data_IF_056775967714
#
_entry.id   IF_056775967714
#
_cell.length_a   1.000
_cell.length_b   1.000
_cell.length_c   1.000
_cell.angle_alpha   90.00
_cell.angle_beta   90.00
_cell.angle_gamma   90.00
#
_symmetry.space_group_name_H-M   'P 1'
#
loop_
_entity.id
_entity.type
_entity.pdbx_description
1 polymer ?
#
# COMPACT_ATOMS: atom_id res chain seq x y z
N UNK A 1 16.33 10.56 -9.58
CA UNK A 1 17.20 9.42 -9.51
C UNK A 1 18.74 9.94 -8.68
N UNK A 2 18.63 9.60 -7.57
CA UNK A 2 20.08 9.45 -6.75
C UNK A 2 20.94 8.84 -7.71
N UNK A 3 22.56 9.70 -8.21
CA UNK A 3 23.34 8.82 -8.44
C UNK A 3 24.03 8.18 -7.15
N UNK A 4 24.36 7.12 -6.55
CA UNK A 4 24.72 6.62 -5.85
C UNK A 4 26.82 7.11 -5.97
N UNK A 5 26.78 7.67 -4.18
CA UNK A 5 28.24 7.83 -4.59
C UNK A 5 28.85 6.61 -4.25
N UNK A 6 29.57 5.82 -5.50
CA UNK A 6 30.32 5.04 -5.37
C UNK A 6 31.42 5.59 -4.57
N UNK A 7 32.20 4.78 -3.91
CA UNK A 7 33.52 4.63 -3.52
C UNK A 7 34.49 4.37 -4.73
N UNK A 8 35.51 4.97 -5.39
CA UNK A 8 36.24 4.42 -6.79
C UNK A 8 37.85 4.27 -6.06
N UNK A 9 38.33 3.22 -6.40
CA UNK A 9 39.95 3.12 -5.92
C UNK A 9 40.62 3.55 -7.28
N UNK A 10 41.60 4.21 -7.23
CA UNK A 10 42.29 4.35 -8.76
C UNK A 10 43.83 3.16 -8.64
N UNK A 11 43.96 2.53 -9.21
CA UNK A 11 44.75 1.61 -9.37
C UNK A 11 45.68 1.75 -10.12
N UNK A 12 46.67 1.96 -9.84
CA UNK A 12 48.16 2.48 -10.93
C UNK A 12 49.07 1.06 -11.06
N UNK A 13 49.49 0.75 -12.11
CA UNK A 13 50.74 -0.19 -12.37
C UNK A 13 51.67 0.53 -12.91
N UNK A 14 52.71 -0.59 -12.44
CA UNK A 14 54.27 0.18 -12.52
C UNK A 14 54.82 0.18 -14.39
N UNK A 15 53.86 -0.76 -14.90
CA UNK A 15 54.12 -0.70 -16.43
C UNK A 15 52.72 -1.42 -17.34
N UNK A 16 52.93 -0.40 -18.69
CA UNK A 16 52.37 -1.33 -18.92
C UNK A 16 51.39 -2.60 -19.80
N UNK A 17 52.68 -3.45 -19.62
CA UNK A 17 52.98 -4.50 -19.66
C UNK A 17 51.75 -5.34 -18.63
N UNK A 18 52.19 -4.73 -17.17
CA UNK A 18 51.62 -5.27 -15.78
C UNK A 18 50.19 -5.24 -16.34
N UNK A 19 49.68 -3.72 -16.89
CA UNK A 19 48.30 -3.59 -16.71
C UNK A 19 47.57 -4.29 -17.94
N UNK A 20 48.38 -4.64 -19.08
CA UNK A 20 47.72 -5.51 -19.93
C UNK A 20 47.59 -7.15 -19.39
N UNK A 21 48.42 -7.82 -18.36
CA UNK A 21 48.24 -9.21 -18.01
C UNK A 21 47.49 -8.92 -16.84
N UNK A 22 47.03 -8.21 -16.24
CA UNK A 22 45.93 -8.02 -15.14
C UNK A 22 45.03 -8.09 -15.54
N UNK A 23 44.72 -7.01 -16.53
CA UNK A 23 43.11 -6.99 -17.60
C UNK A 23 43.07 -8.08 -18.22
N UNK A 24 43.62 -9.09 -18.68
CA UNK A 24 43.12 -10.33 -19.86
C UNK A 24 43.16 -11.24 -18.43
N UNK A 25 43.97 -10.91 -17.18
CA UNK A 25 43.60 -11.66 -15.74
C UNK A 25 42.03 -11.90 -15.47
N UNK A 26 41.67 -11.04 -15.39
CA UNK A 26 40.24 -10.28 -14.49
C UNK A 26 39.09 -10.83 -16.17
N UNK A 27 39.87 -10.74 -17.16
CA UNK A 27 38.66 -10.56 -18.40
C UNK A 27 38.86 -12.46 -18.03
N UNK A 28 39.48 -13.05 -17.96
CA UNK A 28 39.60 -14.77 -17.84
C UNK A 28 38.53 -14.95 -16.78
N UNK A 29 38.68 -14.21 -15.64
CA UNK A 29 38.39 -14.34 -14.51
C UNK A 29 36.66 -14.23 -14.82
N UNK A 30 36.08 -13.25 -15.33
CA UNK A 30 34.95 -12.73 -15.28
C UNK A 30 34.09 -13.81 -16.66
N UNK A 31 35.13 -14.30 -17.72
CA UNK A 31 34.71 -15.67 -18.43
C UNK A 31 34.65 -17.04 -18.12
N UNK A 32 35.32 -17.18 -17.02
CA UNK A 32 35.51 -18.19 -16.33
C UNK A 32 34.47 -18.77 -15.15
N UNK A 33 34.33 -17.58 -14.45
CA UNK A 33 33.63 -17.98 -13.34
C UNK A 33 32.11 -18.16 -13.96
N UNK A 34 32.00 -19.67 -13.79
CA UNK A 34 30.26 -19.85 -14.13
C UNK A 34 29.42 -20.07 -12.76
N UNK A 35 30.07 -19.62 -11.54
CA UNK A 35 29.35 -19.45 -10.12
C UNK A 35 29.17 -17.57 -9.77
N UNK A 36 29.77 -16.96 -10.55
CA UNK A 36 30.16 -15.46 -10.14
C UNK A 36 29.50 -14.46 -10.67
N UNK A 37 28.05 -14.01 -10.48
CA UNK A 37 27.64 -13.21 -10.16
C UNK A 37 27.40 -12.74 -8.56
N UNK A 38 28.95 -11.54 -8.08
CA UNK A 38 28.39 -11.35 -6.62
C UNK A 38 27.39 -11.51 -5.81
N UNK A 39 27.50 -13.05 -5.52
CA UNK A 39 26.78 -13.42 -3.99
C UNK A 39 26.73 -11.97 -3.56
N UNK A 40 25.46 -11.38 -3.31
CA UNK A 40 24.84 -10.42 -2.36
C UNK A 40 24.81 -10.91 -0.88
N UNK A 41 25.57 -10.47 0.28
CA UNK A 41 25.76 -10.63 1.45
C UNK A 41 23.84 -11.16 2.03
N UNK A 42 23.85 -11.75 2.85
CA UNK A 42 22.53 -12.45 2.84
C UNK A 42 21.45 -11.25 3.46
N UNK A 43 22.25 -10.26 4.56
CA UNK A 43 21.34 -9.13 4.49
C UNK A 43 20.90 -8.06 3.57
N UNK A 44 21.63 -8.08 2.65
CA UNK A 44 21.26 -6.97 1.32
C UNK A 44 19.99 -7.81 0.42
N UNK A 45 19.90 -9.03 0.39
CA UNK A 45 18.84 -10.06 -0.13
C UNK A 45 17.92 -10.05 0.80
N UNK A 46 18.02 -9.68 1.57
CA UNK A 46 16.44 -9.87 3.09
C UNK A 46 16.18 -8.52 2.91
N UNK A 47 17.24 -7.40 3.11
CA UNK A 47 16.98 -5.72 2.54
C UNK A 47 15.57 -5.37 1.94
N UNK A 48 16.16 -6.19 0.33
CA UNK A 48 16.14 -5.96 -0.76
C UNK A 48 14.47 -6.47 -0.92
N UNK A 49 14.22 -7.73 -0.13
CA UNK A 49 13.11 -8.26 0.13
C UNK A 49 12.21 -7.49 0.44
N UNK A 50 12.44 -7.33 1.56
CA UNK A 50 11.67 -6.67 2.50
C UNK A 50 11.27 -5.00 1.53
N UNK A 51 11.75 -4.50 1.22
CA UNK A 51 12.11 -3.32 0.51
C UNK A 51 11.01 -3.38 -1.16
N UNK A 52 11.28 -4.83 -1.79
CA UNK A 52 10.28 -4.89 -2.89
C UNK A 52 9.17 -5.36 -2.20
N UNK A 53 8.65 -5.97 -1.23
CA UNK A 53 7.39 -5.99 -0.51
C UNK A 53 6.31 -5.22 -0.13
N UNK A 54 7.44 -4.14 0.18
CA UNK A 54 6.61 -2.69 0.64
C UNK A 54 5.82 -1.75 -0.62
N UNK A 55 7.03 -2.01 -1.18
CA UNK A 55 6.71 -1.25 -2.85
C UNK A 55 5.49 -1.95 -3.70
N UNK A 56 5.61 -2.90 -3.56
CA UNK A 56 4.19 -3.86 -4.22
C UNK A 56 2.98 -3.75 -3.17
N UNK A 57 2.86 -3.80 -1.89
CA UNK A 57 1.68 -3.51 -1.38
C UNK A 57 1.35 -1.71 -1.14
N UNK A 58 2.22 -0.98 -1.40
CA UNK A 58 1.92 0.55 -1.90
C UNK A 58 1.12 0.36 -3.15
N UNK A 59 1.60 -0.51 -4.56
CA UNK A 59 1.15 -0.30 -5.74
C UNK A 59 -0.66 -1.21 -5.34
N UNK A 60 -0.63 -2.35 -4.57
CA UNK A 60 -1.85 -2.41 -4.22
C UNK A 60 -2.37 -1.32 -3.75
N UNK A 61 -2.25 -0.70 -2.72
CA UNK A 61 -2.95 0.15 -2.21
C UNK A 61 -3.65 1.25 -3.12
N UNK A 62 -2.47 1.45 -4.07
CA UNK A 62 -2.56 2.78 -5.06
C UNK A 62 -3.83 2.50 -5.95
N UNK A 63 -3.94 1.35 -6.57
CA UNK A 63 -4.92 0.62 -6.91
C UNK A 63 -6.23 0.23 -6.57
N UNK A 64 -6.27 -0.01 -5.43
CA UNK A 64 -7.45 -0.27 -4.78
C UNK A 64 -8.16 1.12 -4.80
N UNK A 65 -7.43 2.37 -4.47
CA UNK A 65 -8.11 3.36 -3.81
C UNK A 65 -7.95 4.38 -5.43
N UNK A 66 -7.25 4.16 -6.33
CA UNK A 66 -8.12 4.26 -7.87
C UNK A 66 -9.75 3.48 -8.35
N UNK A 67 -9.65 2.23 -8.09
CA UNK A 67 -10.95 1.84 -8.83
C UNK A 67 -11.62 1.81 -7.37
N UNK A 68 -11.70 2.63 -6.76
CA UNK A 68 -12.67 3.06 -5.80
C UNK A 68 -13.34 4.56 -5.97
N UNK A 69 -12.23 5.06 -6.58
CA UNK A 69 -12.81 6.37 -6.84
C UNK A 69 -13.52 6.61 -8.57
N UNK A 70 -13.15 5.64 -9.06
CA UNK A 70 -13.73 5.19 -10.63
C UNK A 70 -15.11 4.83 -10.27
N UNK A 71 -15.16 3.47 -9.12
CA UNK A 71 -16.74 3.03 -8.99
C UNK A 71 -17.62 4.13 -8.41
N UNK A 72 -17.58 4.80 -7.39
CA UNK A 72 -17.92 5.96 -7.11
C UNK A 72 -18.54 6.93 -8.18
N UNK A 73 -17.20 7.48 -8.99
CA UNK A 73 -17.91 8.02 -9.99
C UNK A 73 -18.75 7.57 -10.74
N UNK A 74 -18.78 6.59 -11.01
CA UNK A 74 -19.37 5.52 -12.25
C UNK A 74 -20.63 5.36 -11.33
N UNK A 75 -20.85 5.01 -10.01
CA UNK A 75 -21.91 4.84 -9.31
C UNK A 75 -23.07 6.21 -8.94
N UNK A 76 -22.41 7.43 -8.81
CA UNK A 76 -23.06 8.72 -9.38
C UNK A 76 -23.49 8.80 -10.52
N UNK A 77 -22.66 8.73 -11.76
CA UNK A 77 -23.27 9.20 -12.95
C UNK A 77 -24.19 8.27 -12.96
N UNK A 78 -24.65 6.87 -12.74
CA UNK A 78 -25.34 5.54 -12.67
C UNK A 78 -26.86 6.48 -12.09
N UNK A 79 -26.83 6.58 -11.05
CA UNK A 79 -27.72 7.61 -9.80
C UNK A 79 -28.27 8.43 -11.02
N UNK A 80 -27.52 9.65 -11.63
CA UNK A 80 -27.77 10.43 -12.08
C UNK A 80 -28.77 10.34 -13.42
N UNK A 81 -28.54 9.14 -14.19
CA UNK A 81 -28.98 8.83 -15.53
C UNK A 81 -30.43 7.97 -15.24
N UNK A 82 -30.33 7.18 -13.88
CA UNK A 82 -31.38 6.34 -13.07
C UNK A 82 -32.19 7.28 -12.65
N UNK A 83 -32.13 8.85 -12.09
CA UNK A 83 -32.99 9.82 -12.11
C UNK A 83 -33.79 10.42 -13.07
N UNK A 84 -32.85 10.26 -14.50
CA UNK A 84 -33.20 10.99 -15.72
C UNK A 84 -34.22 9.90 -16.73
N UNK A 85 -33.82 8.67 -16.42
CA UNK A 85 -34.57 7.71 -17.15
C UNK A 85 -36.17 7.27 -16.95
N UNK A 86 -37.26 7.85 -17.99
CA UNK A 86 -38.14 7.51 -17.66
C UNK A 86 -38.72 5.90 -16.86
N UNK A 87 -39.17 6.03 -16.24
CA UNK A 87 -39.96 4.39 -15.93
C UNK A 87 -40.31 3.14 -16.62
N UNK A 88 -40.82 2.10 -16.41
CA UNK A 88 -41.24 1.48 -17.68
C UNK A 88 -42.68 1.76 -17.63
N UNK A 89 -43.55 2.67 -16.74
CA UNK A 89 -44.84 3.37 -17.26
C UNK A 89 -44.81 4.54 -17.97
N UNK A 90 -43.26 5.45 -18.14
CA UNK A 90 -43.01 6.61 -18.60
C UNK A 90 -42.56 7.41 -17.67
N UNK A 91 -43.07 7.60 -16.68
CA UNK A 91 -42.98 8.92 -16.25
C UNK A 91 -41.48 8.79 -14.79
N UNK A 92 -41.19 10.00 -14.75
CA UNK A 92 -39.74 9.95 -13.92
C UNK A 92 -40.21 9.76 -12.51
N UNK A 93 -39.29 9.63 -11.65
CA UNK A 93 -39.68 9.16 -10.39
C UNK A 93 -38.51 10.20 -9.82
N UNK A 94 -39.34 11.17 -9.32
CA UNK A 94 -38.73 12.44 -8.30
C UNK A 94 -38.22 12.33 -6.68
N UNK A 95 -36.96 12.00 -6.64
CA UNK A 95 -36.75 11.46 -4.89
C UNK A 95 -36.42 12.78 -4.18
N UNK A 96 -37.14 13.56 -3.71
CA UNK A 96 -36.71 14.40 -2.60
C UNK A 96 -35.94 14.43 -1.71
N UNK A 97 -34.15 14.78 -2.01
CA UNK A 97 -33.28 15.02 -1.07
C UNK A 97 -33.98 16.10 -0.16
N UNK A 98 -34.87 15.63 1.41
CA UNK A 98 -34.53 16.45 2.53
C UNK A 98 -35.73 17.78 2.16
N UNK A 99 -36.64 17.05 1.74
CA UNK A 99 -38.26 18.20 2.34
C UNK A 99 -39.15 17.14 2.97
N UNK A 100 -39.53 17.73 3.85
CA UNK A 100 -40.52 16.72 4.17
C UNK A 100 -41.74 17.69 4.15
N UNK A 101 -42.86 17.42 3.28
CA UNK A 101 -44.47 18.22 3.39
C UNK A 101 -44.78 16.93 3.97
N UNK A 102 -45.50 16.94 5.06
CA UNK A 102 -46.08 16.12 6.25
C UNK A 102 -47.23 16.47 5.56
N UNK A 103 -48.10 15.58 4.53
CA UNK A 103 -49.45 15.73 3.78
C UNK A 103 -49.89 14.39 3.59
N UNK A 104 -50.56 13.81 4.10
CA UNK A 104 -51.40 12.51 3.96
C UNK A 104 -51.07 10.97 4.00
N UNK A 105 -50.48 10.68 5.20
CA UNK A 105 -50.54 9.19 5.44
C UNK A 105 -51.83 8.71 5.78
N UNK A 106 -52.24 8.12 4.23
CA UNK A 106 -53.44 7.67 4.34
C UNK A 106 -53.44 6.56 3.01
N UNK A 107 -52.74 5.69 3.10
CA UNK A 107 -53.30 4.73 2.67
C UNK A 107 -52.48 3.10 3.03
N UNK A 108 -52.13 2.51 4.49
CA UNK A 108 -51.69 1.64 4.24
C UNK A 108 -52.04 0.43 3.84
N UNK A 109 -51.09 -0.38 3.02
CA UNK A 109 -51.50 -1.68 2.16
C UNK A 109 -50.06 -2.56 2.43
N UNK A 110 -49.86 -3.17 3.09
CA UNK A 110 -49.52 -3.79 4.50
C UNK A 110 -48.24 -4.45 3.06
N UNK A 111 -46.90 -4.37 3.15
CA UNK A 111 -46.08 -5.46 3.26
C UNK A 111 -44.84 -5.14 4.44
N UNK A 112 -44.77 -6.05 5.63
CA UNK A 112 -43.59 -5.96 6.80
C UNK A 112 -42.48 -6.85 6.34
N UNK A 113 -41.51 -6.08 6.74
CA UNK A 113 -40.50 -6.70 6.71
C UNK A 113 -39.39 -5.80 6.85
N UNK A 114 -39.23 -5.55 8.32
CA UNK A 114 -38.82 -4.26 8.86
C UNK A 114 -37.12 -4.25 8.60
N UNK A 115 -36.27 -3.15 8.36
CA UNK A 115 -35.13 -2.83 8.17
C UNK A 115 -34.69 -3.12 9.72
N UNK A 116 -33.44 -2.90 10.29
CA UNK A 116 -33.03 -3.22 11.15
C UNK A 116 -33.00 -2.06 12.43
N UNK A 117 -32.87 -2.86 13.74
CA UNK A 117 -32.16 -1.59 14.59
C UNK A 117 -31.22 -2.05 15.37
N UNK A 118 -29.93 -1.27 14.72
CA UNK A 118 -28.84 -2.03 15.67
C UNK A 118 -28.58 -0.59 16.89
N UNK A 119 -29.43 -1.29 18.10
CA UNK A 119 -29.12 -0.69 19.23
C UNK A 119 -27.95 -1.30 20.27
N UNK A 120 -27.30 0.06 20.79
CA UNK A 120 -26.47 -0.25 21.91
C UNK A 120 -25.24 -0.23 21.80
N UNK A 121 -24.17 1.06 21.68
CA UNK A 121 -22.90 1.23 22.04
C UNK A 121 -22.62 1.45 23.23
N UNK A 122 -21.71 0.17 23.92
CA UNK A 122 -21.00 -0.17 24.94
C UNK A 122 -19.31 0.62 24.74
N UNK A 123 -19.04 1.36 25.12
CA UNK A 123 -17.86 1.77 25.00
C UNK A 123 -17.21 1.56 26.31
N UNK A 124 -16.48 0.54 26.66
CA UNK A 124 -15.35 0.39 27.65
C UNK A 124 -14.29 0.60 27.86
N UNK A 125 -14.32 2.18 27.88
CA UNK A 125 -12.90 2.86 28.79
C UNK A 125 -12.76 1.86 29.94
N UNK A 126 -11.93 0.79 29.74
CA UNK A 126 -10.82 0.30 30.44
C UNK A 126 -9.91 1.22 30.60
N UNK A 127 -9.54 1.72 32.26
CA UNK A 127 -8.67 2.44 32.45
C UNK A 127 -7.30 1.78 32.87
N UNK A 128 -6.33 2.97 32.32
CA UNK A 128 -4.79 2.80 32.68
C UNK A 128 -4.68 2.38 33.94
N UNK A 129 -3.80 1.13 34.01
CA UNK A 129 -2.88 0.93 35.74
C UNK A 129 -1.40 0.95 34.64
N UNK A 130 -0.77 2.23 35.22
CA UNK A 130 0.56 2.15 35.07
C UNK A 130 1.40 1.28 36.71
N UNK A 131 1.80 0.12 36.35
CA UNK A 131 3.15 -0.87 36.50
C UNK A 131 3.70 -1.48 36.38
N UNK A 132 5.07 -2.07 35.42
CA UNK A 132 6.12 -1.69 36.61
C UNK A 132 7.55 -2.09 35.71
N UNK A 133 8.43 -1.90 36.00
CA UNK A 133 9.90 -2.33 35.47
C UNK A 133 10.95 -2.01 33.93
N UNK A 134 10.96 -0.88 34.33
CA UNK A 134 12.10 -0.96 33.23
C UNK A 134 12.97 -1.35 33.88
N UNK A 135 13.75 -2.60 32.81
CA UNK A 135 15.15 -2.86 33.68
C UNK A 135 16.20 -1.94 31.71
N UNK A 136 16.82 -1.44 31.94
CA UNK A 136 17.90 -0.86 31.14
C UNK A 136 19.02 -1.31 31.86
N UNK A 137 19.41 -2.62 30.92
CA UNK A 137 20.67 -3.74 31.60
C UNK A 137 21.74 -2.63 30.99
N UNK A 138 22.42 -1.72 31.48
CA UNK A 138 23.75 -0.67 31.29
C UNK A 138 24.92 -2.08 31.29
N UNK A 139 25.05 -2.64 30.00
CA UNK A 139 26.80 -2.98 29.86
C UNK A 139 27.69 -2.06 30.30
N UNK A 140 28.54 -2.36 31.27
CA UNK A 140 29.61 -1.63 31.53
C UNK A 140 30.77 -2.58 30.41
N UNK A 141 31.33 -1.87 29.96
CA UNK A 141 32.40 -2.23 28.74
C UNK A 141 33.53 -1.63 29.65
N UNK A 142 34.80 -2.19 30.36
CA UNK A 142 35.92 -2.33 30.84
C UNK A 142 37.09 -2.41 30.07
N UNK A 143 37.62 -1.22 29.44
CA UNK A 143 39.04 -1.75 29.15
C UNK A 143 39.65 -2.76 29.68
#
# INVERSE_FOLDING_TARGET
>A
MEKGDGKFAHVVFSSGKERMRAWKALREDIAGSEEGILQLDGEVTEALVEKTGLLQHLELCNEAMSAYALTKVEAERRAKQLAEQPDEDGFITITHGSSTPSFGAANATASQGGQAREGSKRNRNRKVDNRSGAEFRTFKISM
#
